data_IF_676990523559
#
_entry.id   IF_676990523559
#
_cell.length_a   1.000
_cell.length_b   1.000
_cell.length_c   1.000
_cell.angle_alpha   90.00
_cell.angle_beta   90.00
_cell.angle_gamma   90.00
#
_symmetry.space_group_name_H-M   'P 1'
#
loop_
_entity.id
_entity.type
_entity.pdbx_description
1 polymer ?
#
# COMPACT_ATOMS: atom_id res chain seq x y z
N UNK A 1 26.34 45.63 47.33
CA UNK A 1 27.34 44.23 47.48
C UNK A 1 27.53 43.83 46.35
N UNK A 2 27.65 44.24 45.33
CA UNK A 2 29.25 43.90 44.69
C UNK A 2 29.72 42.99 44.07
N UNK A 3 29.36 42.96 43.00
CA UNK A 3 30.44 42.17 41.64
C UNK A 3 31.98 41.50 42.33
N UNK A 4 32.03 40.83 41.24
CA UNK A 4 33.80 40.24 41.14
C UNK A 4 33.57 39.03 40.44
N UNK A 5 33.88 38.79 39.24
CA UNK A 5 35.64 38.86 38.40
C UNK A 5 36.02 37.58 39.33
N UNK A 6 37.39 36.82 38.87
CA UNK A 6 37.58 36.59 37.35
C UNK A 6 38.86 36.11 37.35
N UNK A 7 39.17 34.95 36.64
CA UNK A 7 40.51 34.15 36.30
C UNK A 7 41.52 33.43 36.97
N UNK A 8 42.25 32.67 36.53
CA UNK A 8 44.14 32.16 36.05
C UNK A 8 43.73 30.66 37.09
N UNK A 9 44.40 30.07 36.73
CA UNK A 9 45.44 29.89 35.64
C UNK A 9 46.01 28.61 35.09
N UNK A 10 46.55 28.50 33.66
CA UNK A 10 47.35 27.69 33.34
C UNK A 10 48.14 26.50 33.82
N UNK A 11 48.37 25.42 32.83
CA UNK A 11 49.69 25.50 32.06
C UNK A 11 49.65 24.40 31.22
N UNK A 12 50.52 24.44 29.59
CA UNK A 12 51.56 23.62 28.81
C UNK A 12 51.75 22.11 28.91
N UNK A 13 52.37 21.49 28.16
CA UNK A 13 52.46 21.86 26.66
C UNK A 13 52.89 20.32 26.09
N UNK A 14 53.21 20.11 24.81
CA UNK A 14 53.37 18.35 24.08
C UNK A 14 55.00 18.09 23.97
N UNK A 15 55.02 16.91 23.50
CA UNK A 15 54.72 16.03 22.12
C UNK A 15 55.65 14.69 22.38
N UNK A 16 55.28 14.18 21.54
CA UNK A 16 55.62 12.50 20.92
C UNK A 16 55.30 11.59 21.46
N UNK A 17 54.87 10.31 19.90
CA UNK A 17 54.69 9.98 18.68
C UNK A 17 54.01 8.97 18.08
N UNK A 18 53.83 9.07 17.14
CA UNK A 18 53.56 7.49 16.07
C UNK A 18 51.99 6.81 16.44
N UNK A 19 51.34 6.38 15.61
CA UNK A 19 51.53 5.66 14.55
C UNK A 19 49.73 5.69 13.83
N UNK A 20 50.03 6.07 12.70
CA UNK A 20 48.70 6.02 11.57
C UNK A 20 48.44 4.43 11.51
N UNK A 21 47.15 4.15 11.29
CA UNK A 21 46.58 2.99 9.88
C UNK A 21 45.25 2.09 10.52
N UNK A 22 44.70 2.94 9.16
CA UNK A 22 43.27 2.33 8.73
C UNK A 22 43.02 0.66 7.99
N UNK A 23 42.10 -0.05 9.26
CA UNK A 23 41.69 -1.51 8.39
C UNK A 23 40.54 -0.88 7.00
N UNK A 24 41.39 -1.40 5.76
CA UNK A 24 40.85 -1.54 4.61
C UNK A 24 39.59 -2.71 4.40
N UNK A 25 38.44 -2.54 3.31
CA UNK A 25 37.81 -3.15 2.43
C UNK A 25 38.42 -4.54 2.37
N UNK A 26 37.84 -5.55 2.25
CA UNK A 26 38.36 -7.02 1.42
C UNK A 26 37.10 -7.20 0.90
N UNK A 27 37.67 -7.13 -0.63
CA UNK A 27 37.12 -7.85 -2.13
C UNK A 27 37.48 -9.07 -1.97
N UNK A 28 36.46 -9.94 -2.29
CA UNK A 28 36.57 -11.53 -2.69
C UNK A 28 35.80 -11.68 -4.39
N UNK A 29 36.91 -11.70 -5.09
CA UNK A 29 36.28 -12.26 -6.17
C UNK A 29 36.25 -13.63 -6.80
N UNK A 30 35.67 -14.26 -7.43
CA UNK A 30 35.01 -14.83 -8.63
C UNK A 30 36.47 -16.13 -9.04
N UNK A 31 36.11 -17.14 -8.61
CA UNK A 31 36.39 -17.88 -9.59
C UNK A 31 35.41 -18.66 -10.96
N UNK A 32 36.00 -18.52 -12.06
CA UNK A 32 35.31 -19.26 -12.87
C UNK A 32 36.30 -20.78 -13.40
N UNK A 33 35.04 -21.32 -13.73
CA UNK A 33 35.90 -22.61 -14.46
C UNK A 33 35.35 -22.46 -16.23
N UNK A 34 35.72 -22.71 -16.81
CA UNK A 34 35.81 -22.80 -18.62
C UNK A 34 35.15 -23.99 -19.56
N UNK A 35 34.37 -23.64 -19.73
CA UNK A 35 33.91 -23.88 -21.05
C UNK A 35 33.62 -26.07 -21.48
N UNK A 36 32.69 -26.33 -22.17
CA UNK A 36 32.20 -27.23 -23.46
C UNK A 36 31.01 -27.09 -24.04
N UNK A 37 30.79 -26.66 -25.29
CA UNK A 37 29.40 -26.13 -25.96
C UNK A 37 29.01 -27.40 -26.28
N UNK A 38 27.88 -27.07 -26.44
CA UNK A 38 26.48 -27.71 -27.53
C UNK A 38 25.08 -27.33 -27.07
N UNK A 39 24.81 -26.25 -28.60
CA UNK A 39 24.01 -26.46 -29.19
C UNK A 39 22.56 -27.45 -28.49
N UNK A 40 21.24 -25.78 -28.31
CA UNK A 40 20.23 -25.85 -29.14
C UNK A 40 19.17 -26.15 -28.27
N UNK A 41 17.95 -25.09 -28.25
CA UNK A 41 16.17 -25.66 -27.63
C UNK A 41 15.71 -24.67 -26.26
N UNK A 42 14.69 -24.07 -26.64
CA UNK A 42 13.70 -23.01 -25.86
C UNK A 42 13.12 -24.23 -25.11
N UNK A 43 12.13 -23.25 -24.05
CA UNK A 43 11.45 -22.39 -23.14
C UNK A 43 12.24 -22.40 -21.88
N UNK A 44 12.43 -21.61 -21.24
CA UNK A 44 11.70 -21.10 -19.86
C UNK A 44 10.11 -22.18 -19.08
N UNK A 45 10.23 -22.69 -18.44
CA UNK A 45 9.57 -23.31 -17.55
C UNK A 45 10.09 -23.21 -15.77
N UNK A 46 9.76 -22.32 -15.35
CA UNK A 46 9.73 -22.36 -13.71
C UNK A 46 8.51 -21.55 -13.26
N UNK A 47 7.73 -21.87 -13.62
CA UNK A 47 6.22 -21.67 -12.20
C UNK A 47 5.62 -23.10 -12.16
N UNK A 48 6.70 -23.31 -10.87
CA UNK A 48 6.28 -24.43 -10.00
C UNK A 48 5.02 -23.98 -8.98
N UNK A 49 4.21 -24.78 -9.74
CA UNK A 49 2.26 -24.96 -9.02
C UNK A 49 3.20 -25.64 -7.62
N UNK A 50 2.72 -25.26 -6.41
CA UNK A 50 2.85 -25.69 -5.49
C UNK A 50 1.83 -26.38 -5.22
N UNK A 51 2.01 -27.40 -5.52
CA UNK A 51 1.64 -29.00 -5.26
C UNK A 51 1.45 -29.45 -3.85
N UNK A 52 -0.12 -29.16 -3.53
CA UNK A 52 -0.05 -29.46 -1.72
C UNK A 52 -0.74 -31.02 -1.85
N UNK A 53 0.08 -32.05 -2.04
CA UNK A 53 -0.45 -33.15 -1.90
C UNK A 53 0.94 -33.90 -1.26
N UNK A 54 1.13 -33.73 0.20
CA UNK A 54 1.98 -34.45 1.23
C UNK A 54 1.49 -35.07 2.05
N UNK A 55 0.68 -36.42 1.24
CA UNK A 55 -0.22 -37.55 1.87
C UNK A 55 0.94 -37.75 3.18
N UNK A 56 0.74 -37.89 4.54
CA UNK A 56 1.84 -38.87 5.36
C UNK A 56 0.62 -39.20 6.00
N UNK A 57 0.78 -40.30 6.24
CA UNK A 57 -0.10 -41.58 6.43
C UNK A 57 -0.87 -41.27 8.24
N UNK A 58 -1.76 -41.48 8.70
CA UNK A 58 -2.18 -40.95 9.79
C UNK A 58 -2.43 -40.05 10.61
N UNK A 59 -2.76 -39.01 10.20
CA UNK A 59 -3.08 -37.38 10.57
C UNK A 59 -4.32 -36.97 10.30
N UNK A 60 -5.09 -36.33 11.37
CA UNK A 60 -6.49 -35.65 11.58
C UNK A 60 -6.09 -34.78 10.99
N UNK A 61 -7.25 -34.99 9.82
CA UNK A 61 -6.91 -33.51 9.40
C UNK A 61 -6.65 -31.63 9.77
N UNK A 62 -6.04 -31.28 9.77
CA UNK A 62 -5.51 -29.92 10.35
C UNK A 62 -6.97 -29.11 9.50
N UNK A 63 -8.09 -28.22 10.38
CA UNK A 63 -9.13 -27.64 10.05
C UNK A 63 -8.85 -26.55 9.55
N UNK A 64 -8.16 -25.81 11.12
CA UNK A 64 -7.82 -24.69 10.14
C UNK A 64 -6.38 -24.60 9.69
N UNK A 65 -5.85 -24.37 8.20
CA UNK A 65 -4.99 -24.47 7.41
C UNK A 65 -3.67 -23.34 7.84
N UNK A 66 -4.01 -22.07 8.22
CA UNK A 66 -3.43 -21.02 8.67
C UNK A 66 -4.09 -19.80 8.63
N UNK A 67 -3.20 -18.81 8.91
CA UNK A 67 -4.47 -17.23 9.46
C UNK A 67 -3.37 -16.07 8.59
N UNK A 68 -3.57 -15.74 7.81
CA UNK A 68 -2.87 -14.61 7.05
C UNK A 68 -3.28 -12.85 6.94
N UNK A 69 -2.49 -11.72 7.17
CA UNK A 69 -3.06 -10.51 6.99
C UNK A 69 -3.59 -10.03 5.72
N UNK A 70 -4.65 -9.50 5.78
CA UNK A 70 -5.05 -9.40 4.41
C UNK A 70 -5.45 -7.63 4.74
N UNK A 71 -6.10 -7.08 3.81
CA UNK A 71 -6.52 -5.55 3.74
C UNK A 71 -5.53 -4.56 4.01
N UNK A 72 -5.31 -3.50 4.73
CA UNK A 72 -4.94 -2.03 4.79
C UNK A 72 -3.32 -2.40 5.67
N UNK A 73 -4.03 -3.98 6.20
CA UNK A 73 -2.29 -4.20 7.58
C UNK A 73 -1.57 -4.75 6.95
N UNK A 74 -1.75 -6.22 5.64
CA UNK A 74 -1.09 -6.56 4.44
C UNK A 74 -0.36 -6.14 3.38
N UNK A 75 -1.19 -4.79 3.17
CA UNK A 75 -0.34 -4.12 2.51
C UNK A 75 0.11 -2.78 2.78
N UNK A 76 0.21 -2.89 3.54
CA UNK A 76 0.84 -1.76 4.38
C UNK A 76 0.30 -0.26 4.41
N UNK A 77 -0.94 -0.11 4.36
CA UNK A 77 -1.72 1.21 3.71
C UNK A 77 -2.44 1.51 4.72
N UNK A 78 -2.05 1.19 6.24
CA UNK A 78 -2.52 2.04 7.51
C UNK A 78 -2.22 3.45 7.65
N UNK A 79 -3.00 4.27 7.83
CA UNK A 79 -3.04 5.87 8.24
C UNK A 79 -3.50 6.35 8.96
N UNK A 80 -3.01 7.38 9.90
CA UNK A 80 -3.51 7.80 11.19
C UNK A 80 -5.21 7.82 11.07
N UNK A 81 -5.28 6.92 12.45
CA UNK A 81 -7.26 6.97 12.85
C UNK A 81 -7.46 5.95 12.21
N UNK A 82 -7.05 4.83 11.61
CA UNK A 82 -7.50 3.46 11.13
C UNK A 82 -6.99 2.65 12.74
N UNK A 83 -8.22 2.02 12.79
CA UNK A 83 -8.19 1.35 14.29
C UNK A 83 -8.69 -0.44 13.75
N UNK A 84 -9.28 -0.11 12.44
CA UNK A 84 -9.98 -1.56 12.33
C UNK A 84 -8.86 -2.16 10.97
N UNK A 85 -8.29 -3.87 11.79
CA UNK A 85 -7.26 -4.18 10.70
C UNK A 85 -7.95 -5.67 10.69
N UNK A 86 -7.67 -6.43 9.37
CA UNK A 86 -8.47 -7.78 8.76
C UNK A 86 -7.67 -8.88 8.51
N UNK A 87 -7.85 -10.19 9.13
CA UNK A 87 -7.11 -11.40 9.18
C UNK A 87 -8.02 -12.34 8.48
N UNK A 88 -7.31 -13.21 7.77
CA UNK A 88 -8.66 -14.35 7.27
C UNK A 88 -7.71 -15.92 7.87
N UNK A 89 -8.81 -16.48 8.08
CA UNK A 89 -8.48 -17.92 8.86
C UNK A 89 -8.72 -18.82 7.38
N UNK A 90 -8.39 -19.61 6.92
CA UNK A 90 -8.12 -20.36 5.81
C UNK A 90 -8.73 -22.23 6.66
N UNK A 91 -10.04 -22.83 6.10
CA UNK A 91 -10.14 -23.60 6.12
C UNK A 91 -10.05 -24.76 5.37
N UNK A 92 -9.95 -26.03 5.75
CA UNK A 92 -9.94 -27.37 5.21
C UNK A 92 -11.01 -27.49 4.12
N UNK A 93 -12.35 -27.35 5.22
CA UNK A 93 -13.80 -27.71 4.85
C UNK A 93 -14.34 -26.18 4.76
N UNK A 94 -15.81 -26.20 4.04
CA UNK A 94 -16.54 -24.63 4.31
C UNK A 94 -16.92 -24.80 5.21
N UNK A 95 -16.96 -23.45 5.83
CA UNK A 95 -16.43 -23.03 7.14
C UNK A 95 -18.32 -23.07 7.56
N UNK A 96 -18.73 -23.51 8.97
CA UNK A 96 -19.88 -23.32 9.47
C UNK A 96 -19.82 -22.22 10.28
N UNK A 97 -21.12 -22.04 11.21
CA UNK A 97 -21.54 -20.90 12.18
C UNK A 97 -21.06 -22.04 13.88
N UNK A 98 -21.21 -23.08 13.89
CA UNK A 98 -20.76 -23.70 14.71
C UNK A 98 -19.14 -24.21 14.92
N UNK A 99 -18.53 -23.78 14.06
CA UNK A 99 -16.75 -23.73 13.83
C UNK A 99 -16.79 -21.76 14.07
N UNK A 100 -17.71 -21.13 13.76
CA UNK A 100 -17.24 -19.69 14.11
C UNK A 100 -17.62 -19.79 15.27
N UNK A 101 -18.69 -20.02 15.97
CA UNK A 101 -18.93 -20.36 17.51
C UNK A 101 -17.90 -21.00 18.31
N UNK A 102 -17.15 -22.04 18.06
CA UNK A 102 -16.50 -22.72 18.87
C UNK A 102 -15.22 -21.71 18.39
N UNK A 103 -14.37 -21.09 17.72
CA UNK A 103 -13.61 -19.67 17.45
C UNK A 103 -13.94 -19.01 18.63
N UNK A 104 -14.97 -18.57 18.34
CA UNK A 104 -15.27 -16.85 19.62
C UNK A 104 -15.38 -17.75 20.78
N UNK A 105 -15.56 -18.77 21.26
CA UNK A 105 -15.29 -19.32 22.86
C UNK A 105 -13.77 -20.01 23.21
N UNK A 106 -12.97 -20.19 21.92
CA UNK A 106 -12.23 -20.52 22.58
C UNK A 106 -10.90 -19.67 22.67
N UNK A 107 -11.08 -18.49 21.55
CA UNK A 107 -9.89 -17.86 21.59
C UNK A 107 -9.63 -16.90 22.53
N UNK A 108 -10.83 -16.12 23.53
CA UNK A 108 -10.66 -15.43 24.82
C UNK A 108 -9.91 -16.44 25.65
N UNK A 109 -9.89 -17.92 25.34
CA UNK A 109 -9.18 -18.75 26.57
C UNK A 109 -7.92 -18.60 26.19
N UNK A 110 -7.50 -18.97 24.78
CA UNK A 110 -6.03 -18.62 24.36
C UNK A 110 -5.32 -17.54 24.18
N UNK A 111 -6.05 -16.34 24.30
CA UNK A 111 -5.61 -14.92 23.97
C UNK A 111 -4.80 -14.83 25.61
N UNK A 112 -5.56 -15.05 26.58
CA UNK A 112 -5.18 -14.98 28.51
C UNK A 112 -4.13 -15.44 28.66
N UNK A 113 -3.82 -16.81 27.74
CA UNK A 113 -2.56 -17.57 27.97
C UNK A 113 -0.85 -17.12 27.54
N UNK A 114 -1.49 -15.85 26.16
CA UNK A 114 -0.36 -15.15 25.77
C UNK A 114 -0.24 -13.72 26.36
N UNK A 115 -1.05 -13.11 26.92
CA UNK A 115 -1.60 -11.83 27.66
C UNK A 115 -2.29 -11.85 28.39
N UNK A 116 -1.75 -12.07 29.77
CA UNK A 116 -2.62 -11.95 30.77
C UNK A 116 -2.69 -10.98 31.22
N UNK A 117 -2.30 -9.98 31.45
CA UNK A 117 -2.59 -8.69 31.99
C UNK A 117 -3.17 -7.50 30.76
N UNK A 118 -3.64 -8.56 29.47
CA UNK A 118 -4.28 -7.76 28.45
C UNK A 118 -6.02 -8.18 28.49
N UNK A 119 -6.48 -7.26 28.26
CA UNK A 119 -8.19 -7.56 28.22
C UNK A 119 -8.65 -7.24 26.61
N UNK A 120 -9.19 -8.16 26.14
CA UNK A 120 -9.58 -8.38 24.79
C UNK A 120 -10.97 -9.05 25.45
N UNK A 121 -11.95 -8.12 24.04
CA UNK A 121 -13.14 -8.32 24.16
C UNK A 121 -13.17 -9.09 22.62
N UNK A 122 -13.91 -10.40 22.54
CA UNK A 122 -14.31 -11.37 21.20
C UNK A 122 -15.52 -11.13 21.27
N UNK A 123 -16.06 -10.89 20.03
CA UNK A 123 -17.54 -10.91 19.24
C UNK A 123 -17.77 -11.78 18.00
N UNK A 124 -18.20 -12.03 18.04
CA UNK A 124 -18.83 -13.35 16.77
C UNK A 124 -19.80 -12.29 15.86
N UNK A 125 -19.50 -12.33 14.34
CA UNK A 125 -20.55 -11.65 13.56
C UNK A 125 -20.68 -12.51 12.40
N UNK A 126 -21.99 -13.31 12.53
CA UNK A 126 -22.21 -14.45 11.99
C UNK A 126 -22.71 -13.88 10.25
N UNK A 127 -23.35 -12.81 10.43
CA UNK A 127 -23.77 -12.19 8.83
C UNK A 127 -22.20 -12.06 8.20
N UNK A 128 -20.98 -11.84 9.00
CA UNK A 128 -19.83 -11.28 8.40
C UNK A 128 -19.28 -12.35 8.35
N UNK A 129 -19.57 -13.68 8.45
CA UNK A 129 -18.59 -15.12 8.69
C UNK A 129 -17.24 -14.38 9.27
N UNK A 130 -17.40 -13.71 10.25
CA UNK A 130 -16.16 -12.92 11.24
C UNK A 130 -16.48 -13.27 12.61
N UNK A 131 -14.98 -13.31 13.24
CA UNK A 131 -15.00 -13.10 14.72
C UNK A 131 -14.04 -11.54 14.73
N UNK A 132 -14.62 -10.88 15.74
CA UNK A 132 -13.95 -9.80 16.03
C UNK A 132 -13.48 -9.35 17.82
N UNK A 133 -12.03 -8.99 17.02
CA UNK A 133 -11.39 -9.13 18.38
C UNK A 133 -10.97 -7.34 19.14
N UNK A 134 -11.06 -7.27 19.68
CA UNK A 134 -10.98 -5.67 20.10
C UNK A 134 -10.42 -5.51 21.71
N UNK A 135 -9.29 -4.49 21.49
CA UNK A 135 -8.72 -3.95 23.30
C UNK A 135 -9.08 -2.62 23.54
N UNK A 136 -10.27 -2.44 22.49
CA UNK A 136 -10.86 -0.96 22.89
C UNK A 136 -10.49 0.55 22.38
N UNK A 137 -9.09 0.00 21.67
CA UNK A 137 -8.51 1.05 20.56
C UNK A 137 -8.29 0.62 19.29
N UNK A 138 -7.89 -0.60 19.24
CA UNK A 138 -8.00 -1.72 17.68
C UNK A 138 -8.97 -3.00 18.14
N UNK A 139 -9.51 -2.84 16.75
CA UNK A 139 -10.13 -3.82 16.22
C UNK A 139 -9.67 -5.09 15.05
N UNK A 140 -9.57 -6.11 15.33
CA UNK A 140 -9.06 -7.21 13.98
C UNK A 140 -10.30 -7.71 14.08
N UNK A 141 -10.61 -7.54 12.49
CA UNK A 141 -11.86 -8.74 12.45
C UNK A 141 -11.14 -10.03 11.24
N UNK A 142 -11.57 -11.06 12.02
CA UNK A 142 -11.18 -12.25 11.75
C UNK A 142 -12.30 -13.09 11.12
N UNK A 143 -11.96 -13.33 9.72
CA UNK A 143 -13.00 -13.84 8.63
C UNK A 143 -12.22 -15.13 8.13
N UNK A 144 -13.13 -16.39 7.90
CA UNK A 144 -13.37 -17.57 8.27
C UNK A 144 -13.55 -18.00 6.89
N UNK A 145 -12.74 -18.32 5.89
CA UNK A 145 -13.25 -18.66 4.55
C UNK A 145 -12.46 -20.23 3.90
N UNK A 146 -12.95 -20.38 2.70
CA UNK A 146 -12.34 -21.93 2.19
C UNK A 146 -12.36 -21.60 0.94
N UNK A 147 -11.42 -22.19 0.45
CA UNK A 147 -11.16 -22.43 -1.46
C UNK A 147 -11.99 -23.49 -1.83
N UNK A 148 -12.45 -24.06 -1.39
CA UNK A 148 -13.57 -24.91 -1.40
C UNK A 148 -15.52 -24.12 -2.27
N UNK A 149 -15.16 -22.91 -1.59
CA UNK A 149 -16.49 -22.29 -2.11
C UNK A 149 -16.17 -21.52 -3.17
N UNK A 150 -14.79 -21.54 -3.92
CA UNK A 150 -14.68 -20.87 -5.40
C UNK A 150 -15.22 -22.43 -6.29
N UNK A 151 -14.87 -23.34 -5.69
CA UNK A 151 -15.05 -24.88 -6.84
C UNK A 151 -16.81 -24.50 -7.05
N UNK A 152 -17.05 -25.12 -8.19
CA UNK A 152 -18.47 -24.46 -8.78
C UNK A 152 -19.83 -25.59 -8.21
N UNK A 153 -21.27 -25.42 -7.92
CA UNK A 153 -22.07 -26.26 -7.26
C UNK A 153 -22.41 -27.61 -8.10
N UNK A 154 -21.10 -28.66 -8.58
CA UNK A 154 -21.53 -29.75 -9.40
C UNK A 154 -21.77 -30.57 -8.30
N UNK A 155 -21.53 -30.30 -6.61
CA UNK A 155 -22.75 -31.00 -5.53
C UNK A 155 -23.81 -30.27 -4.77
N UNK A 156 -24.16 -29.31 -5.86
CA UNK A 156 -25.87 -29.68 -5.44
C UNK A 156 -27.04 -30.36 -4.82
N UNK A 157 -26.31 -30.69 -3.19
CA UNK A 157 -26.90 -31.97 -2.57
C UNK A 157 -26.34 -32.01 -1.22
N UNK A 158 -25.83 -31.00 -0.53
CA UNK A 158 -25.34 -30.73 0.74
C UNK A 158 -25.98 -29.52 1.04
N UNK A 159 -27.19 -29.42 1.03
CA UNK A 159 -27.81 -28.13 2.18
C UNK A 159 -27.21 -28.39 3.62
N UNK A 160 -26.42 -28.36 4.56
CA UNK A 160 -25.71 -27.88 5.39
C UNK A 160 -26.54 -26.73 5.77
N UNK A 161 -27.55 -27.00 6.77
CA UNK A 161 -27.50 -25.56 7.03
C UNK A 161 -27.27 -24.83 8.10
N UNK A 162 -25.98 -24.93 8.49
CA UNK A 162 -24.55 -24.50 9.13
C UNK A 162 -23.72 -23.94 8.77
N UNK A 163 -23.30 -23.77 7.47
CA UNK A 163 -22.60 -23.08 6.43
C UNK A 163 -22.47 -21.58 6.78
N UNK A 164 -20.93 -20.91 6.74
CA UNK A 164 -21.40 -19.54 7.10
C UNK A 164 -21.53 -18.68 5.63
N UNK A 165 -22.27 -17.72 5.33
CA UNK A 165 -22.70 -16.66 4.75
C UNK A 165 -21.86 -16.58 3.18
N UNK A 166 -22.43 -17.52 2.32
CA UNK A 166 -21.51 -17.44 0.94
C UNK A 166 -20.50 -16.35 0.25
N UNK A 167 -21.25 -15.02 0.00
CA UNK A 167 -20.70 -13.90 0.14
C UNK A 167 -19.36 -13.24 0.55
N UNK A 168 -19.71 -12.91 2.12
CA UNK A 168 -18.15 -12.75 2.80
C UNK A 168 -17.14 -13.84 2.99
N UNK A 169 -17.20 -15.32 2.70
CA UNK A 169 -16.23 -15.73 2.81
C UNK A 169 -15.73 -15.96 1.48
N UNK A 170 -16.18 -15.17 0.30
CA UNK A 170 -15.73 -14.93 -0.95
C UNK A 170 -14.76 -13.81 -1.24
N UNK A 171 -15.44 -12.84 -0.52
CA UNK A 171 -14.95 -11.34 -0.34
C UNK A 171 -13.73 -11.51 0.88
N UNK A 172 -13.57 -12.26 2.01
CA UNK A 172 -12.02 -12.60 2.34
C UNK A 172 -11.42 -13.96 1.46
N UNK A 173 -11.88 -14.53 0.52
CA UNK A 173 -10.79 -15.02 -0.51
C UNK A 173 -10.26 -13.85 -1.39
N UNK A 174 -11.19 -13.02 -1.84
CA UNK A 174 -10.75 -11.73 -2.77
C UNK A 174 -9.96 -10.90 -2.01
N UNK A 175 -9.73 -10.54 -0.75
CA UNK A 175 -9.05 -9.76 0.10
C UNK A 175 -7.15 -10.72 0.02
N UNK A 176 -7.78 -11.73 0.02
CA UNK A 176 -6.27 -13.03 0.11
C UNK A 176 -5.67 -12.98 -0.94
N UNK A 177 -6.32 -13.13 -2.33
CA UNK A 177 -5.92 -12.41 -3.41
C UNK A 177 -5.23 -11.05 -3.67
N UNK A 178 -6.04 -10.44 -3.42
CA UNK A 178 -5.48 -8.44 -3.42
C UNK A 178 -4.10 -9.01 -2.75
N UNK A 179 -3.87 -8.77 -1.48
CA UNK A 179 -2.94 -8.98 -0.84
C UNK A 179 -1.62 -9.48 -0.96
N UNK A 180 -1.97 -10.85 -2.08
CA UNK A 180 -0.89 -11.60 -2.32
C UNK A 180 -0.15 -11.13 -3.79
N UNK A 181 -1.36 -10.27 -4.57
CA UNK A 181 -0.75 -9.25 -5.87
C UNK A 181 -0.31 -8.29 -5.32
N UNK A 182 -0.60 -7.40 -4.34
CA UNK A 182 -0.31 -5.92 -4.07
C UNK A 182 1.43 -6.68 -3.29
N UNK A 183 1.86 -7.70 -2.28
CA UNK A 183 2.91 -7.97 -2.00
C UNK A 183 3.58 -8.36 -3.80
N UNK A 184 3.55 -8.81 -4.34
CA UNK A 184 4.10 -8.66 -5.75
C UNK A 184 4.31 -8.40 -6.66
N UNK A 185 3.50 -7.29 -6.92
CA UNK A 185 3.45 -6.15 -7.76
C UNK A 185 3.15 -4.78 -7.18
N UNK A 186 2.82 -4.34 -6.31
CA UNK A 186 2.97 -2.86 -5.33
C UNK A 186 4.02 -2.60 -4.90
N UNK A 187 4.39 -3.26 -4.09
CA UNK A 187 5.56 -3.80 -2.67
C UNK A 187 6.83 -3.16 -3.23
N UNK A 188 7.37 -3.81 -4.22
CA UNK A 188 8.61 -4.20 -4.82
C UNK A 188 8.48 -2.26 -5.66
N UNK A 189 7.60 -1.81 -6.18
CA UNK A 189 7.28 -0.68 -6.81
C UNK A 189 7.64 1.00 -6.02
N UNK A 190 9.03 1.55 -6.60
CA UNK A 190 9.18 2.52 -5.89
C UNK A 190 7.91 3.44 -5.73
N UNK A 191 8.08 4.08 -5.08
CA UNK A 191 7.01 5.19 -4.58
C UNK A 191 5.87 5.10 -4.53
N UNK A 192 5.06 3.68 -5.17
CA UNK A 192 4.01 3.02 -4.96
C UNK A 192 3.19 3.26 -4.13
N UNK A 193 3.87 2.55 -2.92
CA UNK A 193 2.92 2.60 -1.47
C UNK A 193 2.70 3.96 -0.86
N UNK A 194 3.77 4.64 -1.12
CA UNK A 194 3.53 6.24 -0.23
C UNK A 194 2.79 7.10 -1.56
N UNK A 195 2.36 6.95 -2.77
CA UNK A 195 1.33 7.39 -2.91
C UNK A 195 -0.12 6.67 -3.03
N UNK A 196 -0.12 5.88 -2.75
CA UNK A 196 -1.42 4.96 -2.80
C UNK A 196 -1.85 5.58 -0.97
N UNK A 197 -0.93 5.82 -0.27
CA UNK A 197 -1.41 6.30 1.06
C UNK A 197 -1.78 7.74 0.86
N UNK A 198 -1.17 8.61 -0.01
CA UNK A 198 -1.76 9.91 -0.14
C UNK A 198 -2.95 10.26 -0.72
N UNK A 199 -3.06 9.01 -1.61
CA UNK A 199 -4.38 8.76 -2.69
C UNK A 199 -5.54 8.43 -1.58
N UNK A 200 -5.27 7.46 -0.74
CA UNK A 200 -6.10 7.02 -0.02
C UNK A 200 -6.42 8.34 1.74
N UNK A 201 -5.71 8.86 2.10
CA UNK A 201 -6.06 10.32 2.22
C UNK A 201 -6.66 11.17 1.27
N UNK A 202 -6.41 11.46 0.24
CA UNK A 202 -7.05 11.98 -0.63
C UNK A 202 -8.36 11.49 -0.51
N UNK A 203 -8.86 10.67 -1.07
CA UNK A 203 -10.00 9.89 -0.90
C UNK A 203 -11.37 10.12 0.74
N UNK A 204 -10.36 10.14 1.64
CA UNK A 204 -10.71 10.60 3.33
C UNK A 204 -11.19 12.09 3.11
N UNK A 205 -10.51 12.80 2.90
CA UNK A 205 -10.87 14.59 2.85
C UNK A 205 -11.59 15.22 1.36
N UNK A 206 -11.88 14.31 0.34
CA UNK A 206 -12.53 14.94 -1.05
C UNK A 206 -13.43 13.82 -1.58
N UNK A 207 -14.55 13.83 -0.86
CA UNK A 207 -15.62 12.96 -1.28
C UNK A 207 -15.96 12.47 -2.88
N UNK A 208 -15.78 13.34 -3.46
CA UNK A 208 -15.53 12.94 -5.27
C UNK A 208 -14.91 11.86 -4.93
N UNK A 209 -13.78 11.74 -4.64
CA UNK A 209 -12.97 10.95 -4.98
C UNK A 209 -12.81 9.07 -3.94
N UNK A 210 -13.81 9.35 -3.53
CA UNK A 210 -14.20 8.09 -2.50
C UNK A 210 -14.89 7.27 -3.33
N UNK A 211 -16.03 7.69 -4.14
CA UNK A 211 -15.98 6.80 -5.14
C UNK A 211 -15.25 5.79 -5.55
N UNK A 212 -14.32 6.16 -6.30
CA UNK A 212 -13.22 4.63 -6.38
C UNK A 212 -12.99 3.86 -5.56
N UNK A 213 -13.20 2.41 -5.57
CA UNK A 213 -13.21 1.24 -4.32
C UNK A 213 -11.68 1.48 -4.12
N UNK A 214 -11.72 1.12 -2.96
CA UNK A 214 -9.88 0.93 -2.40
C UNK A 214 -9.07 0.52 -3.63
N UNK A 215 -10.08 -1.27 -4.02
CA UNK A 215 -9.00 -1.88 -4.78
C UNK A 215 -9.13 -1.28 -5.65
N UNK A 216 -10.06 -0.74 -6.40
CA UNK A 216 -9.75 -0.09 -8.03
C UNK A 216 -8.66 1.10 -7.83
N UNK A 217 -8.64 1.81 -7.07
CA UNK A 217 -7.76 3.01 -6.58
C UNK A 217 -6.17 2.47 -6.98
N UNK A 218 -6.01 0.99 -5.89
CA UNK A 218 -4.90 1.08 -5.46
C UNK A 218 -3.82 -0.22 -7.18
N UNK A 219 -5.23 -0.79 -7.82
CA UNK A 219 -4.92 -1.54 -8.92
C UNK A 219 -4.46 -0.16 -10.07
N UNK A 220 -5.29 0.38 -10.16
CA UNK A 220 -4.93 2.04 -10.80
C UNK A 220 -4.02 2.68 -10.66
N UNK A 221 -3.58 2.81 -9.85
CA UNK A 221 -2.05 3.57 -9.42
C UNK A 221 -0.79 2.76 -9.63
N UNK A 222 -1.32 1.40 -9.51
CA UNK A 222 -0.19 0.11 -9.55
C UNK A 222 0.49 0.45 -11.13
N UNK A 223 -0.53 0.26 -12.24
CA UNK A 223 -0.59 0.44 -13.74
C UNK A 223 0.00 1.67 -13.79
N UNK A 224 -0.47 3.25 -13.51
CA UNK A 224 -0.04 4.06 -13.71
C UNK A 224 1.66 4.34 -13.50
N UNK A 225 1.82 3.82 -12.24
CA UNK A 225 3.51 3.79 -11.73
C UNK A 225 4.16 3.24 -12.86
N UNK A 226 4.12 1.84 -12.71
CA UNK A 226 4.64 0.92 -13.36
C UNK A 226 4.76 0.75 -15.07
N UNK A 227 3.75 1.77 -15.38
CA UNK A 227 3.80 1.79 -17.13
C UNK A 227 4.80 3.30 -17.08
N UNK A 228 5.64 3.97 -16.42
CA UNK A 228 6.90 4.68 -16.36
C UNK A 228 7.43 4.30 -17.11
N UNK A 229 8.17 2.78 -16.97
CA UNK A 229 9.55 2.33 -17.28
C UNK A 229 10.70 2.71 -17.26
N UNK A 230 10.40 3.64 -15.71
CA UNK A 230 11.30 4.50 -14.73
C UNK A 230 11.13 4.18 -13.70
N UNK A 231 12.53 5.00 -12.79
CA UNK A 231 12.10 4.76 -11.16
C UNK A 231 11.90 6.21 -11.46
N UNK A 232 10.63 6.50 -10.80
CA UNK A 232 9.91 7.88 -10.02
C UNK A 232 10.14 8.51 -8.99
N UNK A 233 11.07 9.65 -8.45
CA UNK A 233 10.51 9.95 -6.91
C UNK A 233 8.97 10.40 -6.74
N UNK A 234 8.29 10.68 -5.29
CA UNK A 234 7.27 10.71 -4.67
C UNK A 234 6.04 12.09 -5.50
N UNK A 235 6.96 12.70 -5.77
CA UNK A 235 6.51 13.99 -6.71
C UNK A 235 6.16 13.90 -7.75
N UNK A 236 7.00 12.53 -8.95
CA UNK A 236 6.66 12.66 -9.82
C UNK A 236 5.58 12.16 -10.05
N UNK A 237 5.69 10.65 -9.55
CA UNK A 237 4.51 10.04 -8.96
C UNK A 237 3.33 9.85 -9.48
N UNK A 238 3.38 11.26 -8.11
CA UNK A 238 1.79 11.35 -8.19
C UNK A 238 1.53 12.23 -9.40
N UNK A 239 2.22 13.52 -9.60
CA UNK A 239 2.32 14.14 -10.97
C UNK A 239 1.49 13.14 -12.02
N UNK A 240 2.40 12.27 -12.32
CA UNK A 240 1.85 11.48 -13.70
C UNK A 240 0.62 10.70 -13.33
N UNK A 241 0.01 10.45 -11.78
CA UNK A 241 -1.29 9.51 -11.43
C UNK A 241 -2.22 10.67 -11.56
N UNK A 242 -1.73 12.17 -11.40
CA UNK A 242 -2.97 12.98 -11.80
C UNK A 242 -2.97 13.51 -13.33
N UNK A 243 -2.09 13.61 -13.97
CA UNK A 243 -1.91 13.36 -15.30
C UNK A 243 -2.54 12.50 -15.97
N UNK A 244 -2.64 10.82 -15.34
CA UNK A 244 -3.51 9.86 -15.53
C UNK A 244 -4.87 9.74 -15.42
N UNK A 245 -5.41 10.64 -14.67
CA UNK A 245 -6.49 10.48 -13.94
C UNK A 245 -7.33 12.07 -14.76
N UNK A 246 -6.37 13.09 -14.86
CA UNK A 246 -6.80 13.86 -16.01
C UNK A 246 -7.32 13.69 -17.41
N UNK A 247 -6.08 12.61 -17.85
CA UNK A 247 -6.34 12.61 -19.42
C UNK A 247 -7.65 12.01 -19.85
N UNK A 248 -9.25 11.69 -19.32
CA UNK A 248 -10.08 10.65 -19.09
C UNK A 248 -10.01 9.56 -19.26
N UNK A 249 -9.38 8.95 -18.48
CA UNK A 249 -8.79 7.91 -18.24
C UNK A 249 -10.14 6.82 -17.89
N UNK A 250 -10.97 7.70 -17.21
CA UNK A 250 -12.20 6.73 -16.22
C UNK A 250 -13.47 7.03 -17.05
N UNK A 251 -12.90 7.96 -18.68
CA UNK A 251 -14.47 8.37 -19.20
C UNK A 251 -14.40 7.64 -20.45
N UNK A 252 -13.03 7.80 -21.52
CA UNK A 252 -12.82 6.86 -22.61
C UNK A 252 -11.64 5.80 -22.07
N UNK A 253 -11.49 5.88 -21.49
CA UNK A 253 -10.37 4.41 -21.11
C UNK A 253 -10.57 2.98 -21.08
N UNK A 254 -9.75 2.22 -21.22
CA UNK A 254 -10.27 0.92 -21.74
C UNK A 254 -10.90 -0.07 -20.45
N UNK A 255 -11.16 0.38 -19.34
CA UNK A 255 -11.44 0.06 -18.20
C UNK A 255 -10.51 -0.47 -17.36
N UNK A 256 -10.77 -1.43 -16.09
CA UNK A 256 -9.12 -1.80 -15.17
C UNK A 256 -9.92 -3.09 -14.93
N UNK A 257 -9.60 -3.95 -15.21
CA UNK A 257 -9.78 -5.07 -15.49
C UNK A 257 -8.91 -5.75 -13.94
N UNK A 258 -9.77 -6.66 -13.18
CA UNK A 258 -9.16 -7.29 -11.92
C UNK A 258 -8.54 -7.85 -12.43
N UNK A 259 -6.96 -8.33 -12.28
CA UNK A 259 -5.90 -9.34 -12.06
C UNK A 259 -5.54 -10.48 -11.26
N UNK A 260 -7.24 -10.46 -10.03
CA UNK A 260 -7.21 -11.35 -9.18
C UNK A 260 -8.59 -12.39 -9.64
N UNK A 261 -9.46 -11.80 -10.50
CA UNK A 261 -10.71 -12.89 -11.05
C UNK A 261 -10.06 -13.87 -12.08
N UNK A 262 -11.03 -14.82 -12.08
CA UNK A 262 -10.45 -15.51 -13.08
C UNK A 262 -11.37 -15.17 -14.51
N UNK A 263 -13.08 -14.72 -14.21
CA UNK A 263 -13.94 -14.01 -15.75
C UNK A 263 -13.28 -12.48 -15.09
N UNK A 264 -13.16 -11.82 -16.79
CA UNK A 264 -13.24 -10.91 -16.96
C UNK A 264 -13.89 -9.80 -16.32
N UNK A 265 -13.55 -9.12 -15.14
CA UNK A 265 -14.62 -7.99 -13.96
C UNK A 265 -13.48 -6.78 -14.60
N UNK A 266 -14.35 -5.60 -14.43
CA UNK A 266 -14.13 -4.31 -14.78
C UNK A 266 -14.04 -3.53 -13.21
N UNK A 267 -13.19 -3.37 -12.30
CA UNK A 267 -13.33 -2.42 -11.15
C UNK A 267 -13.55 -1.74 -11.40
N UNK A 268 -13.61 -0.99 -11.97
CA UNK A 268 -14.73 0.23 -11.96
C UNK A 268 -15.87 0.52 -12.82
N UNK A 269 -16.36 -0.96 -13.13
CA UNK A 269 -17.83 -0.85 -13.81
C UNK A 269 -18.93 -0.33 -12.46
N UNK A 270 -19.05 -0.18 -11.37
CA UNK A 270 -19.92 0.26 -10.19
C UNK A 270 -19.50 2.39 -10.49
N UNK A 271 -18.96 2.95 -10.85
CA UNK A 271 -18.90 4.23 -10.87
C UNK A 271 -19.90 4.42 -12.54
N UNK A 272 -20.71 5.33 -12.04
CA UNK A 272 -21.39 6.34 -12.29
C UNK A 272 -20.86 6.86 -13.53
N UNK A 273 -21.36 7.64 -14.82
CA UNK A 273 -20.76 8.18 -15.51
C UNK A 273 -20.66 9.54 -14.91
N UNK A 274 -21.15 10.07 -14.18
CA UNK A 274 -21.09 11.08 -13.73
C UNK A 274 -19.95 11.71 -12.55
N UNK A 275 -20.51 10.31 -11.67
CA UNK A 275 -19.05 10.42 -11.01
C UNK A 275 -17.65 9.93 -11.87
N UNK A 276 -17.57 9.57 -12.71
CA UNK A 276 -16.18 9.26 -13.51
C UNK A 276 -15.69 10.85 -13.99
N UNK A 277 -16.86 11.93 -14.59
CA UNK A 277 -16.78 13.37 -15.13
C UNK A 277 -15.79 13.96 -13.46
N UNK A 278 -17.04 13.69 -12.54
CA UNK A 278 -16.48 14.87 -11.07
C UNK A 278 -15.12 14.36 -10.90
N UNK A 279 -14.79 12.79 -10.86
CA UNK A 279 -13.23 12.93 -10.41
C UNK A 279 -12.18 13.47 -11.90
N UNK A 280 -12.51 13.68 -13.21
CA UNK A 280 -11.65 13.62 -13.85
C UNK A 280 -11.93 15.17 -13.76
N UNK A 281 -12.71 16.08 -13.43
CA UNK A 281 -13.04 17.61 -13.46
C UNK A 281 -11.76 17.93 -12.13
N UNK A 282 -12.05 16.76 -11.03
CA UNK A 282 -11.48 17.40 -9.87
C UNK A 282 -9.61 16.87 -10.27
N UNK A 283 -9.58 15.77 -10.56
CA UNK A 283 -7.84 15.55 -11.15
C UNK A 283 -7.47 16.54 -12.18
N UNK A 284 -8.64 17.09 -12.92
CA UNK A 284 -7.57 18.27 -13.94
C UNK A 284 -7.40 19.75 -13.36
N UNK A 285 -8.47 19.68 -11.87
CA UNK A 285 -7.88 21.08 -11.31
C UNK A 285 -6.55 20.42 -10.47
N UNK A 286 -6.43 19.53 -10.11
CA UNK A 286 -5.19 19.43 -8.96
C UNK A 286 -3.84 19.13 -9.79
N UNK A 287 -4.15 18.50 -11.15
CA UNK A 287 -3.05 18.62 -11.96
C UNK A 287 -2.46 20.14 -12.42
N UNK A 288 -3.57 20.96 -12.48
CA UNK A 288 -3.07 22.83 -12.49
C UNK A 288 -2.35 23.13 -11.24
N UNK A 289 -3.00 22.52 -10.11
CA UNK A 289 -2.07 23.14 -9.07
C UNK A 289 -0.81 22.48 -8.78
N UNK A 290 -0.92 21.34 -9.27
CA UNK A 290 0.53 20.75 -8.95
C UNK A 290 1.45 21.38 -10.58
N UNK A 291 1.33 21.79 -11.55
CA UNK A 291 2.18 22.29 -12.51
C UNK A 291 2.16 23.92 -12.21
N UNK A 292 1.30 24.54 -11.35
CA UNK A 292 1.70 25.94 -10.83
C UNK A 292 2.14 25.54 -9.72
N UNK A 293 2.98 24.74 -8.98
CA UNK A 293 3.60 24.98 -7.68
C UNK A 293 2.87 24.95 -6.45
N UNK A 294 1.47 24.31 -6.33
CA UNK A 294 0.25 24.52 -5.11
C UNK A 294 -0.25 23.23 -5.09
N UNK A 295 0.69 22.14 -5.01
CA UNK A 295 0.79 20.88 -4.23
C UNK A 295 -0.12 21.29 -3.30
N UNK A 296 0.67 21.84 -2.39
CA UNK A 296 -0.32 21.94 -1.48
C UNK A 296 -1.17 21.62 -0.54
N UNK A 297 -1.89 22.72 -2.09
CA UNK A 297 -3.70 22.41 -1.66
C UNK A 297 -3.87 20.81 -2.14
N UNK A 298 -3.45 19.92 -3.10
CA UNK A 298 -3.74 18.76 -3.15
C UNK A 298 -3.89 17.88 -2.14
N UNK A 299 -2.47 18.39 -1.32
CA UNK A 299 -1.99 17.46 -0.17
C UNK A 299 -3.12 17.52 1.04
N UNK A 300 -3.65 18.70 1.10
CA UNK A 300 -4.73 19.50 2.39
C UNK A 300 -3.82 20.02 3.45
N UNK A 301 -2.24 19.91 3.06
CA UNK A 301 -1.34 21.03 4.05
C UNK A 301 -1.13 22.46 3.71
N UNK A 302 -0.42 23.06 5.06
CA UNK A 302 -0.19 24.54 4.45
C UNK A 302 1.34 24.43 3.86
N UNK A 303 1.38 25.57 3.02
CA UNK A 303 2.25 25.66 2.00
C UNK A 303 3.81 25.49 3.28
N UNK A 304 4.77 24.70 2.58
CA UNK A 304 6.40 24.12 3.88
C UNK A 304 6.94 25.46 3.48
N UNK A 305 7.87 25.72 4.74
CA UNK A 305 8.83 27.06 4.29
C UNK A 305 9.71 27.27 3.37
N UNK A 306 10.25 28.21 2.68
CA UNK A 306 11.20 28.03 1.64
C UNK A 306 12.19 27.08 2.24
N UNK A 307 13.39 26.26 1.30
CA UNK A 307 14.27 25.82 2.09
C UNK A 307 15.15 26.78 2.75
N UNK A 308 15.88 26.84 3.95
CA UNK A 308 17.08 27.65 4.22
C UNK A 308 18.69 27.59 3.50
N UNK A 309 18.28 26.29 2.80
CA UNK A 309 19.77 26.44 2.24
C UNK A 309 19.29 26.10 0.89
N UNK A 310 19.31 26.67 -0.12
CA UNK A 310 19.28 26.59 -1.50
C UNK A 310 20.78 27.00 -1.67
N UNK A 311 21.69 25.75 -1.08
CA UNK A 311 22.94 25.65 -1.40
C UNK A 311 23.06 24.88 -3.17
N UNK A 312 23.72 25.74 -4.06
CA UNK A 312 24.26 25.89 -4.85
C UNK A 312 23.31 25.04 -6.25
N UNK A 313 22.45 25.01 -6.33
CA UNK A 313 21.95 24.17 -7.55
C UNK A 313 20.52 25.61 -7.58
N UNK A 314 21.71 26.26 -8.73
CA UNK A 314 21.33 27.29 -9.64
C UNK A 314 21.13 26.83 -10.60
N UNK A 315 21.41 25.32 -11.18
CA UNK A 315 20.04 24.67 -12.71
C UNK A 315 18.83 24.62 -12.98
N UNK A 316 18.42 25.33 -13.91
CA UNK A 316 17.06 24.69 -14.37
C UNK A 316 15.83 25.09 -14.25
N UNK A 317 15.65 26.28 -13.41
CA UNK A 317 14.16 26.67 -13.25
C UNK A 317 13.76 28.36 -13.29
N UNK A 318 15.10 28.81 -13.87
CA UNK A 318 14.48 30.75 -13.80
C UNK A 318 14.50 30.73 -15.06
N UNK A 319 13.97 30.09 -16.05
CA UNK A 319 12.80 30.82 -16.68
C UNK A 319 11.14 31.73 -16.54
N UNK A 320 12.09 32.58 -16.30
CA UNK A 320 10.65 33.96 -15.65
C UNK A 320 9.60 33.97 -16.46
N UNK A 321 8.89 33.27 -16.76
CA UNK A 321 7.86 34.24 -17.47
C UNK A 321 7.22 35.19 -17.21
N UNK A 322 8.06 36.37 -18.03
CA UNK A 322 7.37 37.96 -18.25
C UNK A 322 6.08 37.91 -17.33
N UNK A 323 5.44 38.32 -16.52
CA UNK A 323 4.29 39.00 -16.33
C UNK A 323 4.56 40.18 -17.57
N UNK A 324 3.59 40.30 -18.60
CA UNK A 324 3.16 40.84 -18.90
C UNK A 324 1.88 41.77 -17.87
N UNK A 325 2.09 42.86 -17.42
CA UNK A 325 1.01 43.41 -16.58
C UNK A 325 1.28 44.58 -15.97
N UNK A 326 1.35 45.49 -15.69
CA UNK A 326 1.33 47.18 -15.22
C UNK A 326 2.39 47.54 -14.88
N UNK A 327 2.16 49.09 -15.00
CA UNK A 327 2.42 50.16 -14.92
C UNK A 327 4.03 51.22 -15.15
N UNK A 328 3.38 51.87 -15.63
CA UNK A 328 4.83 52.69 -15.98
C UNK A 328 4.63 54.13 -16.71
N UNK A 329 4.25 54.63 -15.50
CA UNK A 329 4.14 56.02 -14.93
C UNK A 329 4.35 56.83 -16.17
N UNK A 330 3.26 57.87 -16.25
CA UNK A 330 3.35 59.50 -16.70
C UNK A 330 4.55 60.20 -16.42
N UNK A 331 5.45 60.51 -17.18
CA UNK A 331 5.77 61.49 -17.37
C UNK A 331 6.49 62.69 -18.73
N UNK A 332 5.58 63.54 -18.72
CA UNK A 332 5.56 64.75 -19.44
C UNK A 332 6.70 65.03 -19.82
N UNK A 333 7.36 64.92 -20.69
CA UNK A 333 8.88 65.80 -21.34
C UNK A 333 8.50 66.29 -22.64
N UNK A 334 7.95 67.59 -23.31
CA UNK A 334 8.13 68.09 -24.30
C UNK A 334 9.57 68.33 -24.25
N UNK A 335 10.60 67.99 -26.01
CA UNK A 335 10.67 68.89 -26.95
C UNK A 335 11.29 68.04 -27.91
#
# INVERSE_FOLDING_TARGET
TTSSASTAATASDQPNEQTNDQPKEQEIQSQQPTTSAGNGGKPNQANQMISFHKETEGTTIRLLKGVMRVGLLAKGLLLHGDNCVQLVVLCAEKPTTSLLKRVATELPIQLKKIAEDHRYTVTMAPVEGAVLVTDGTITVKISLTSPLLREAEQAAAQNTEDLLPREPCLQALAALRHAKWFQARATGLQSCVMIMRIMRDLCQRIPVWSNISQWAMELLLEKIISSAGEVLTPGECLRRVMEAMSSSILLNGPGLLDPCEKEPEDTLAGLSKQQREDITNSAQTFMRWIAFRQIYKVLGISPLPPPKFAGSRNWRFNRKRRRSGTEGNDSEGRC
#
